data_IF_360182280522
#
_entry.id   IF_360182280522
#
_cell.length_a   1.000
_cell.length_b   1.000
_cell.length_c   1.000
_cell.angle_alpha   90.00
_cell.angle_beta   90.00
_cell.angle_gamma   90.00
#
_symmetry.space_group_name_H-M   'P 1'
#
loop_
_entity.id
_entity.type
_entity.pdbx_description
1 polymer ?
#
# COMPACT_ATOMS: atom_id res chain seq x y z
N UNK A 1 6.79 55.06 43.55
CA UNK A 1 6.58 54.44 43.13
C UNK A 1 5.19 53.15 43.84
N UNK A 2 3.82 53.20 43.77
CA UNK A 2 2.75 52.60 44.34
C UNK A 2 2.88 51.16 43.76
N UNK A 3 2.05 50.48 44.66
CA UNK A 3 2.58 48.76 44.20
C UNK A 3 1.37 48.33 42.93
N UNK A 4 0.83 48.96 42.89
CA UNK A 4 -0.69 49.36 42.14
C UNK A 4 -0.59 49.84 40.77
N UNK A 5 0.59 50.80 40.66
CA UNK A 5 1.03 51.06 39.59
C UNK A 5 1.55 50.11 38.76
N UNK A 6 2.19 49.46 39.44
CA UNK A 6 3.23 48.13 38.49
C UNK A 6 2.24 47.04 38.35
N UNK A 7 1.41 46.13 39.01
CA UNK A 7 0.58 45.89 38.40
C UNK A 7 -0.35 46.39 37.48
N UNK A 8 -0.66 46.85 37.50
CA UNK A 8 -1.63 47.77 35.95
C UNK A 8 -0.53 47.61 34.72
N UNK A 9 0.58 47.89 35.27
CA UNK A 9 1.99 47.88 33.77
C UNK A 9 1.57 46.51 33.47
N UNK A 10 1.62 45.58 34.35
CA UNK A 10 2.42 44.19 34.07
C UNK A 10 1.14 43.31 33.47
N UNK A 11 -0.23 43.70 33.97
CA UNK A 11 -1.60 43.72 33.27
C UNK A 11 -1.42 43.68 31.50
N UNK A 12 -1.16 45.42 31.68
CA UNK A 12 -1.53 45.94 30.24
C UNK A 12 -0.07 44.98 29.15
N UNK A 13 0.63 44.81 29.43
CA UNK A 13 1.58 44.24 28.65
C UNK A 13 1.42 42.78 28.54
N UNK A 14 0.95 42.01 29.84
CA UNK A 14 0.17 40.59 29.33
C UNK A 14 -0.60 40.56 28.52
N UNK A 15 -1.91 41.83 28.45
CA UNK A 15 -3.24 41.47 27.56
C UNK A 15 -2.71 42.13 25.77
N UNK A 16 -1.52 42.78 25.88
CA UNK A 16 -0.89 42.80 24.24
C UNK A 16 -0.39 41.61 24.13
N UNK A 17 0.27 40.69 24.59
CA UNK A 17 1.13 39.97 23.91
C UNK A 17 -0.12 38.47 23.89
N UNK A 18 -1.22 38.20 24.47
CA UNK A 18 -2.05 37.25 24.19
C UNK A 18 -3.13 37.57 23.05
N UNK A 19 -3.12 38.80 22.78
CA UNK A 19 -4.25 39.54 21.23
C UNK A 19 -3.05 39.39 19.95
N UNK A 20 -1.88 39.79 20.47
CA UNK A 20 -0.76 39.57 19.14
C UNK A 20 -0.52 37.78 18.95
N UNK A 21 -0.55 36.88 19.82
CA UNK A 21 0.04 35.54 19.96
C UNK A 21 -1.54 34.92 19.13
N UNK A 22 -3.17 35.65 19.47
CA UNK A 22 -4.30 34.63 19.01
C UNK A 22 -4.35 35.45 17.44
N UNK A 23 -4.21 36.93 17.13
CA UNK A 23 -4.11 36.90 15.97
C UNK A 23 -3.56 36.42 14.46
N UNK A 24 -2.08 35.86 15.46
CA UNK A 24 -1.21 35.09 14.59
C UNK A 24 -1.43 33.95 14.11
N UNK A 25 -2.16 33.34 15.54
CA UNK A 25 -2.61 31.89 15.42
C UNK A 25 -3.49 31.71 14.03
N UNK A 26 -4.95 32.49 14.62
CA UNK A 26 -5.88 32.14 13.57
C UNK A 26 -5.65 32.59 12.71
N UNK A 27 -4.67 33.54 11.88
CA UNK A 27 -4.03 33.62 10.64
C UNK A 27 -3.19 32.77 9.65
N UNK A 28 -2.67 31.88 10.52
CA UNK A 28 -1.91 30.40 9.96
C UNK A 28 -2.76 29.66 9.97
N UNK A 29 -3.49 29.68 10.34
CA UNK A 29 -4.69 28.46 10.46
C UNK A 29 -5.67 28.77 8.97
N UNK A 30 -5.90 29.92 9.17
CA UNK A 30 -6.99 30.43 8.12
C UNK A 30 -6.03 30.54 6.40
N UNK A 31 -4.96 30.50 6.52
CA UNK A 31 -3.68 30.38 5.40
C UNK A 31 -3.50 28.83 4.84
N UNK A 32 -4.07 28.25 6.03
CA UNK A 32 -3.74 26.45 5.85
C UNK A 32 -4.84 25.89 5.48
N UNK A 33 -6.15 26.21 5.81
CA UNK A 33 -7.45 26.27 5.42
C UNK A 33 -7.58 26.38 3.39
N UNK A 34 -7.36 27.88 3.86
CA UNK A 34 -7.09 27.84 2.31
C UNK A 34 -6.05 27.71 1.32
N UNK A 35 -5.08 27.76 1.71
CA UNK A 35 -4.09 26.51 0.75
C UNK A 35 -4.67 25.19 0.30
N UNK A 36 -5.19 24.98 1.52
CA UNK A 36 -5.89 23.44 1.42
C UNK A 36 -7.24 23.39 0.60
N UNK A 37 -8.15 24.09 0.83
CA UNK A 37 -9.23 24.55 0.10
C UNK A 37 -9.36 24.58 -1.71
N UNK A 38 -7.91 25.73 -1.77
CA UNK A 38 -7.57 25.55 -3.19
C UNK A 38 -6.59 24.37 -4.33
N UNK A 39 -6.18 23.93 -3.15
CA UNK A 39 -5.36 22.44 -3.89
C UNK A 39 -6.52 21.58 -4.06
N UNK A 40 -7.64 21.20 -2.89
CA UNK A 40 -9.17 20.91 -3.48
C UNK A 40 -9.68 21.52 -4.89
N UNK A 41 -10.11 22.79 -4.70
CA UNK A 41 -10.86 23.38 -6.27
C UNK A 41 -9.98 22.72 -7.45
N UNK A 42 -8.45 23.21 -7.08
CA UNK A 42 -7.95 23.18 -8.29
C UNK A 42 -7.34 21.46 -8.91
N UNK A 43 -8.02 20.83 -7.96
CA UNK A 43 -7.75 19.16 -8.76
C UNK A 43 -9.07 19.11 -9.78
N UNK A 44 -10.27 19.89 -9.41
CA UNK A 44 -11.23 19.36 -10.35
C UNK A 44 -11.45 19.63 -11.61
N UNK A 45 -10.73 20.94 -11.83
CA UNK A 45 -10.10 21.38 -13.24
C UNK A 45 -9.33 20.81 -14.29
N UNK A 46 -8.46 20.10 -13.38
CA UNK A 46 -7.46 19.46 -14.12
C UNK A 46 -7.33 18.32 -14.62
N UNK A 47 -8.66 17.49 -14.11
CA UNK A 47 -9.29 15.86 -14.42
C UNK A 47 -9.84 16.23 -15.28
N UNK A 48 -10.50 16.89 -16.07
CA UNK A 48 -11.53 17.13 -17.53
C UNK A 48 -9.76 16.70 -18.77
N UNK A 49 -9.09 18.11 -18.12
CA UNK A 49 -8.00 17.31 -19.83
C UNK A 49 -7.65 16.80 -19.59
N UNK A 50 -6.81 16.28 -18.72
CA UNK A 50 -5.81 14.60 -18.68
C UNK A 50 -6.46 13.51 -19.18
N UNK A 51 -7.75 13.73 -19.09
CA UNK A 51 -8.72 12.44 -19.55
C UNK A 51 -8.93 12.36 -21.51
N UNK A 52 -8.84 13.99 -21.71
CA UNK A 52 -9.10 13.68 -23.31
C UNK A 52 -7.24 13.51 -24.08
N UNK A 53 -6.35 14.35 -23.49
CA UNK A 53 -5.15 13.84 -23.92
C UNK A 53 -4.61 12.14 -23.84
N UNK A 54 -5.19 11.83 -23.15
CA UNK A 54 -5.11 9.89 -22.57
C UNK A 54 -5.85 9.49 -23.59
N UNK A 55 -7.36 9.96 -24.21
CA UNK A 55 -7.82 9.17 -25.07
C UNK A 55 -7.86 9.23 -26.70
N UNK A 56 -6.96 10.76 -27.09
CA UNK A 56 -6.57 10.43 -27.84
C UNK A 56 -4.58 9.60 -28.25
N UNK A 57 -4.35 9.90 -27.33
CA UNK A 57 -2.93 8.82 -27.45
C UNK A 57 -2.94 7.79 -27.15
N UNK A 58 -4.88 6.88 -27.26
CA UNK A 58 -5.12 5.55 -27.07
C UNK A 58 -5.70 5.42 -28.54
N UNK A 59 -6.23 5.91 -29.25
CA UNK A 59 -6.57 5.98 -30.33
C UNK A 59 -5.86 6.09 -31.67
N UNK A 60 -4.69 5.87 -31.73
CA UNK A 60 -3.84 6.41 -32.70
C UNK A 60 -2.97 4.76 -32.71
N UNK A 61 -3.51 4.05 -31.70
CA UNK A 61 -2.46 3.25 -31.28
C UNK A 61 -3.36 1.74 -31.95
N UNK A 62 -4.62 1.41 -32.95
CA UNK A 62 -5.34 0.52 -33.15
C UNK A 62 -5.81 0.64 -34.50
N UNK A 63 -4.64 0.78 -35.46
CA UNK A 63 -4.52 0.07 -37.20
C UNK A 63 -3.66 -0.71 -37.09
N UNK A 64 -3.88 -1.92 -36.36
CA UNK A 64 -2.99 -3.21 -37.41
C UNK A 64 -3.39 -4.07 -36.99
N UNK A 65 -4.32 -4.58 -38.03
CA UNK A 65 -5.01 -6.25 -37.51
C UNK A 65 -4.13 -7.35 -38.63
N UNK A 66 -3.87 -8.25 -38.03
CA UNK A 66 -3.43 -9.48 -38.32
C UNK A 66 -2.25 -10.20 -37.05
N UNK A 67 -2.46 -11.25 -36.56
CA UNK A 67 -2.73 -12.70 -37.73
C UNK A 67 -2.60 -13.61 -36.18
N UNK A 68 -3.26 -15.06 -36.25
CA UNK A 68 -3.74 -15.54 -35.26
C UNK A 68 -2.16 -16.56 -34.87
N UNK A 69 -1.98 -16.97 -33.69
CA UNK A 69 -1.90 -18.20 -33.03
C UNK A 69 -1.72 -18.52 -31.93
N UNK A 70 -2.37 -19.40 -31.68
CA UNK A 70 -2.74 -20.09 -29.89
C UNK A 70 -1.44 -20.16 -29.23
N UNK A 71 -0.44 -19.51 -28.39
CA UNK A 71 0.24 -20.02 -27.29
C UNK A 71 0.76 -19.18 -26.31
N UNK A 72 -0.22 -18.18 -26.08
CA UNK A 72 0.23 -17.24 -25.21
C UNK A 72 -1.46 -17.37 -24.41
N UNK A 73 -1.88 -17.69 -23.69
CA UNK A 73 -3.03 -18.08 -22.67
C UNK A 73 -2.22 -18.24 -21.55
N UNK A 74 -1.39 -17.28 -20.88
CA UNK A 74 -1.22 -17.90 -19.24
C UNK A 74 -0.67 -16.35 -18.23
N UNK A 75 -0.81 -15.51 -18.93
CA UNK A 75 -1.12 -13.91 -17.78
C UNK A 75 -2.80 -13.91 -17.76
N UNK A 76 -2.64 -14.15 -16.40
CA UNK A 76 -4.10 -14.02 -15.63
C UNK A 76 -4.61 -12.72 -15.92
N UNK A 77 -5.40 -12.38 -16.77
CA UNK A 77 -6.34 -11.23 -17.36
C UNK A 77 -7.12 -11.23 -15.82
N UNK A 78 -7.36 -9.82 -15.98
CA UNK A 78 -8.69 -9.47 -14.12
C UNK A 78 -10.12 -10.14 -13.83
N UNK A 79 -10.32 -10.45 -15.18
CA UNK A 79 -10.89 -12.23 -15.22
C UNK A 79 -10.57 -13.23 -14.43
N UNK A 80 -9.35 -13.19 -14.54
CA UNK A 80 -8.83 -14.70 -13.46
C UNK A 80 -8.49 -14.87 -12.16
N UNK A 81 -8.85 -13.23 -11.74
CA UNK A 81 -8.28 -13.20 -10.36
C UNK A 81 -9.49 -12.50 -9.37
N UNK A 82 -10.57 -12.76 -10.50
CA UNK A 82 -11.68 -12.40 -9.74
C UNK A 82 -12.45 -13.37 -8.62
N UNK A 83 -11.67 -14.77 -8.38
CA UNK A 83 -12.73 -15.56 -7.82
C UNK A 83 -11.36 -15.67 -6.31
N UNK A 84 -10.13 -15.17 -6.34
CA UNK A 84 -9.38 -15.00 -5.46
C UNK A 84 -10.10 -13.70 -4.54
N UNK A 85 -10.02 -12.31 -5.56
CA UNK A 85 -10.50 -11.30 -4.77
C UNK A 85 -11.95 -11.74 -3.70
N UNK A 86 -12.60 -12.30 -4.73
CA UNK A 86 -14.08 -12.71 -3.83
C UNK A 86 -13.66 -13.83 -1.87
N UNK A 87 -12.78 -14.20 -2.40
CA UNK A 87 -12.79 -14.94 -1.31
C UNK A 87 -11.97 -14.29 -0.51
N UNK A 88 -11.10 -13.66 -0.77
CA UNK A 88 -10.09 -12.40 -0.01
C UNK A 88 -11.04 -11.07 1.04
N UNK A 89 -11.80 -10.69 0.10
CA UNK A 89 -13.26 -9.97 0.40
C UNK A 89 -14.14 -10.57 1.09
N UNK A 90 -14.70 -11.93 1.50
CA UNK A 90 -15.15 -12.35 2.16
C UNK A 90 -14.64 -12.76 3.46
N UNK A 91 -13.47 -13.21 3.37
CA UNK A 91 -12.27 -13.90 4.56
C UNK A 91 -11.86 -12.63 5.31
N UNK A 92 -11.37 -11.44 4.69
CA UNK A 92 -11.06 -10.56 5.36
C UNK A 92 -12.09 -9.43 5.79
N UNK A 93 -13.22 -9.49 5.36
CA UNK A 93 -14.08 -8.28 5.31
C UNK A 93 -13.69 -7.48 5.02
N UNK A 94 -13.04 -7.06 3.90
CA UNK A 94 -12.66 -5.81 3.20
C UNK A 94 -13.01 -5.80 1.68
N UNK A 95 -13.38 -4.83 1.33
CA UNK A 95 -14.50 -4.50 -0.33
C UNK A 95 -13.69 -5.07 -1.20
N UNK A 96 -14.24 -5.55 -2.05
CA UNK A 96 -13.35 -6.00 -3.54
C UNK A 96 -13.21 -5.44 -4.30
N UNK A 97 -13.41 -4.27 -4.49
CA UNK A 97 -12.80 -2.67 -5.21
C UNK A 97 -11.46 -2.51 -4.62
N UNK A 98 -11.36 -2.69 -3.14
CA UNK A 98 -10.29 -2.32 -2.23
C UNK A 98 -9.12 -3.48 -2.66
N UNK A 99 -9.26 -4.47 -2.53
CA UNK A 99 -8.55 -5.54 -2.53
C UNK A 99 -7.72 -5.85 -3.90
N UNK A 100 -8.72 -5.72 -5.26
CA UNK A 100 -8.61 -5.39 -6.25
C UNK A 100 -6.79 -5.54 -6.86
N UNK A 101 -7.05 -4.11 -6.41
CA UNK A 101 -5.99 -3.00 -6.66
C UNK A 101 -4.15 -3.52 -5.84
N UNK A 102 -4.78 -4.50 -5.06
CA UNK A 102 -3.36 -4.92 -4.09
C UNK A 102 -2.91 -6.04 -4.75
N UNK A 103 -4.00 -6.69 -5.49
CA UNK A 103 -3.85 -8.17 -6.31
C UNK A 103 -2.98 -8.01 -7.70
N UNK A 104 -3.37 -6.99 -8.17
CA UNK A 104 -2.76 -5.98 -9.06
C UNK A 104 -1.28 -5.69 -8.58
N UNK A 105 -1.55 -5.07 -8.52
CA UNK A 105 -0.19 -4.91 -7.61
C UNK A 105 1.12 -5.64 -7.00
N UNK A 106 0.55 -7.05 -6.29
CA UNK A 106 1.12 -8.41 -5.99
C UNK A 106 1.93 -8.50 -7.32
N UNK A 107 0.66 -8.91 -8.66
CA UNK A 107 1.17 -9.38 -9.63
C UNK A 107 2.24 -8.56 -10.27
N UNK A 108 2.22 -7.32 -10.50
CA UNK A 108 3.44 -6.27 -10.95
C UNK A 108 4.79 -6.59 -9.86
N UNK A 109 4.65 -7.06 -8.73
CA UNK A 109 5.37 -6.91 -7.95
C UNK A 109 6.47 -8.41 -7.96
N UNK A 110 5.40 -9.17 -7.71
CA UNK A 110 5.68 -10.59 -8.34
C UNK A 110 6.65 -10.93 -9.61
N UNK A 111 6.10 -10.70 -10.35
CA UNK A 111 6.84 -10.13 -11.95
C UNK A 111 8.02 -9.68 -12.06
N UNK A 112 8.14 -9.03 -11.00
CA UNK A 112 9.57 -8.03 -10.66
C UNK A 112 10.62 -8.73 -9.70
N UNK A 113 9.87 -9.38 -8.96
CA UNK A 113 11.11 -9.95 -7.60
C UNK A 113 11.29 -11.04 -8.28
N UNK A 114 9.85 -11.96 -9.37
CA UNK A 114 10.41 -13.24 -9.55
C UNK A 114 9.76 -14.15 -8.44
N UNK A 115 8.67 -13.69 -7.83
CA UNK A 115 7.77 -14.31 -6.67
C UNK A 115 6.66 -14.60 -7.35
N UNK A 116 5.67 -15.23 -7.09
CA UNK A 116 4.46 -15.80 -6.97
C UNK A 116 3.49 -14.90 -6.79
N UNK A 117 2.46 -14.25 -7.54
CA UNK A 117 1.63 -13.73 -7.18
C UNK A 117 0.61 -13.95 -5.87
N UNK A 118 0.16 -14.76 -5.78
CA UNK A 118 -0.76 -15.38 -4.82
C UNK A 118 0.40 -15.48 -3.18
N UNK A 119 1.58 -15.99 -3.72
CA UNK A 119 2.35 -15.95 -2.26
C UNK A 119 2.30 -14.31 -1.56
N UNK A 120 2.68 -13.26 -2.22
CA UNK A 120 2.47 -12.48 -1.97
C UNK A 120 1.32 -11.74 -1.32
N UNK A 121 0.21 -11.78 -2.10
CA UNK A 121 -0.80 -11.77 -1.34
C UNK A 121 -0.94 -12.59 0.00
N UNK A 122 -0.62 -13.81 -0.30
CA UNK A 122 -1.09 -14.58 1.24
C UNK A 122 -0.16 -14.04 2.56
N UNK A 123 0.75 -13.68 2.02
CA UNK A 123 1.77 -12.51 3.01
C UNK A 123 1.25 -11.06 3.50
N UNK A 124 0.51 -10.72 2.46
CA UNK A 124 0.06 -9.28 2.93
C UNK A 124 -1.33 -9.95 3.89
N UNK A 125 -2.04 -11.19 3.68
CA UNK A 125 -3.37 -11.83 4.23
C UNK A 125 -2.82 -12.18 5.72
N UNK A 126 -1.94 -12.49 5.88
CA UNK A 126 -1.00 -12.95 7.33
C UNK A 126 -0.36 -11.59 7.95
N UNK A 127 0.32 -11.05 7.46
CA UNK A 127 1.20 -9.66 7.52
C UNK A 127 -0.03 -8.41 8.41
N UNK A 128 -1.23 -7.91 7.60
CA UNK A 128 -1.87 -6.92 8.05
C UNK A 128 -3.26 -7.12 7.91
N UNK A 129 -4.02 -8.31 7.29
CA UNK A 129 -5.21 -8.47 7.18
C UNK A 129 -5.93 -7.43 6.00
N UNK A 130 -5.20 -6.74 5.51
CA UNK A 130 -5.37 -6.09 4.19
C UNK A 130 -5.41 -4.98 4.72
N UNK A 131 -4.86 -4.54 5.80
CA UNK A 131 -5.05 -3.24 6.22
C UNK A 131 -3.70 -2.35 5.94
N UNK A 132 -3.98 -1.21 4.87
CA UNK A 132 -2.47 -0.36 4.36
C UNK A 132 -2.00 0.33 5.16
N UNK A 133 -2.81 1.01 6.42
CA UNK A 133 -2.46 1.73 7.80
C UNK A 133 -2.10 0.88 8.91
N UNK A 134 -1.71 -0.22 8.93
CA UNK A 134 -1.26 -1.34 10.11
C UNK A 134 0.23 -0.47 10.61
N UNK A 135 0.17 -0.41 11.76
CA UNK A 135 2.12 0.02 12.22
C UNK A 135 1.48 -1.30 13.71
N UNK A 136 3.02 -1.92 14.10
CA UNK A 136 3.44 -2.51 15.05
C UNK A 136 3.84 -2.26 15.82
N UNK A 137 3.68 -2.23 16.67
CA UNK A 137 4.87 -2.42 18.26
C UNK A 137 6.40 -1.95 17.49
N UNK A 138 6.47 -2.55 17.01
CA UNK A 138 8.11 -2.95 16.48
C UNK A 138 8.43 -2.01 15.57
N UNK A 139 7.50 -1.49 14.80
CA UNK A 139 7.68 -0.38 13.65
C UNK A 139 7.81 -0.92 12.44
N UNK A 140 6.66 -2.12 12.16
CA UNK A 140 6.56 -2.85 11.01
C UNK A 140 5.50 -1.75 10.56
N UNK A 141 5.36 -1.82 9.27
CA UNK A 141 4.25 -0.67 8.62
C UNK A 141 3.91 -1.16 7.71
N UNK A 142 2.65 -1.11 7.07
CA UNK A 142 1.81 -1.71 5.91
C UNK A 142 1.29 -2.59 5.46
N UNK A 143 0.99 -3.08 4.50
CA UNK A 143 0.48 -4.63 4.06
C UNK A 143 0.81 -5.59 4.34
N UNK A 144 2.73 -5.36 4.30
CA UNK A 144 3.12 -6.31 4.11
C UNK A 144 4.40 -6.43 5.31
N UNK A 145 4.20 -5.36 6.21
CA UNK A 145 4.50 -5.37 7.57
C UNK A 145 6.27 -4.80 7.69
N UNK A 146 6.67 -3.59 6.48
CA UNK A 146 8.12 -3.85 6.69
C UNK A 146 8.19 -3.07 7.24
N UNK A 147 9.61 -3.20 8.21
CA UNK A 147 10.22 -2.48 9.53
C UNK A 147 11.39 -1.66 8.37
N UNK A 148 11.36 -0.09 8.50
CA UNK A 148 12.15 0.79 7.80
C UNK A 148 13.36 0.79 8.04
N UNK A 149 13.38 0.65 9.06
CA UNK A 149 15.21 0.91 9.56
C UNK A 149 16.09 -0.40 9.09
N UNK A 150 15.32 -1.33 8.92
CA UNK A 150 16.36 -2.58 8.16
C UNK A 150 16.26 -2.62 6.81
N UNK A 151 15.48 -2.16 6.08
CA UNK A 151 15.06 -1.90 4.48
C UNK A 151 15.02 -0.51 3.64
N UNK A 152 15.91 0.41 4.31
CA UNK A 152 16.04 1.62 3.61
C UNK A 152 16.77 1.80 1.96
N UNK A 153 17.42 0.55 2.05
CA UNK A 153 18.13 1.03 0.18
C UNK A 153 16.71 0.29 -0.36
N UNK A 154 15.87 -0.86 0.09
CA UNK A 154 15.01 -0.91 -1.16
C UNK A 154 13.65 0.19 -1.10
N UNK A 155 13.31 1.25 -0.15
CA UNK A 155 12.60 1.84 0.43
C UNK A 155 13.20 2.76 -0.78
N UNK A 156 14.33 3.38 -0.67
CA UNK A 156 15.16 4.48 -1.36
C UNK A 156 14.92 3.97 -2.94
N UNK A 157 14.94 2.93 -3.31
CA UNK A 157 15.27 2.15 -4.39
C UNK A 157 13.57 1.94 -5.26
N UNK A 158 12.94 2.07 -5.12
CA UNK A 158 11.30 2.35 -5.23
C UNK A 158 10.79 3.49 -5.16
N UNK A 159 11.34 4.70 -4.71
CA UNK A 159 10.64 5.60 -4.39
C UNK A 159 9.37 5.78 -3.61
N UNK A 160 8.65 6.90 -3.71
CA UNK A 160 7.11 7.15 -3.53
C UNK A 160 7.08 8.11 -1.65
N UNK A 161 5.93 8.23 -1.85
CA UNK A 161 4.85 8.31 -0.48
C UNK A 161 5.24 7.77 0.48
N UNK A 162 6.49 6.98 1.18
CA UNK A 162 6.67 5.80 1.98
C UNK A 162 6.12 4.38 2.24
N UNK A 163 5.87 3.67 3.14
CA UNK A 163 5.38 2.53 3.52
C UNK A 163 3.87 2.17 3.52
N UNK A 164 3.27 3.29 3.95
CA UNK A 164 1.83 3.61 3.84
C UNK A 164 1.22 3.79 2.86
N UNK A 165 1.42 3.86 1.35
CA UNK A 165 1.27 3.62 -0.12
C UNK A 165 1.29 1.99 0.21
N UNK A 166 -0.21 1.74 -0.21
CA UNK A 166 -0.04 0.28 -0.97
C UNK A 166 0.77 -0.31 -1.52
N UNK A 167 0.89 0.15 -2.51
CA UNK A 167 1.86 -0.25 -3.89
C UNK A 167 3.35 0.11 -4.15
N UNK A 168 3.49 0.61 -2.81
CA UNK A 168 5.24 0.94 -2.90
C UNK A 168 5.63 -0.09 -1.69
N UNK A 169 4.82 -0.13 -0.72
CA UNK A 169 4.84 -1.32 0.37
C UNK A 169 4.73 -2.73 0.13
N UNK A 170 3.93 -3.06 -1.17
CA UNK A 170 4.43 -4.33 -1.73
C UNK A 170 5.18 -4.48 -2.71
N UNK A 171 5.81 -3.68 -3.25
CA UNK A 171 6.79 -3.61 -3.79
C UNK A 171 7.87 -3.79 -3.11
N UNK A 172 8.16 -2.77 -2.12
CA UNK A 172 9.66 -2.60 -0.98
C UNK A 172 9.66 -4.39 -0.39
N UNK A 173 8.39 -4.84 0.23
CA UNK A 173 8.07 -5.98 0.82
C UNK A 173 7.86 -7.32 0.31
N UNK A 174 7.70 -7.45 -1.25
CA UNK A 174 8.56 -8.21 -2.20
C UNK A 174 10.11 -8.29 -2.53
N UNK A 175 10.28 -7.59 -2.38
CA UNK A 175 11.98 -7.22 -2.71
C UNK A 175 12.69 -7.71 -1.02
N UNK A 176 11.84 -7.56 -0.22
CA UNK A 176 12.79 -8.32 1.47
C UNK A 176 12.43 -9.72 1.45
N UNK A 177 10.96 -10.11 1.09
CA UNK A 177 10.79 -11.60 0.98
C UNK A 177 11.92 -12.14 -0.17
N UNK A 178 12.01 -11.51 -1.08
CA UNK A 178 12.92 -12.01 -2.41
C UNK A 178 14.06 -12.44 -1.69
N UNK A 179 14.57 -11.34 -0.78
CA UNK A 179 16.21 -11.76 -0.16
C UNK A 179 16.28 -12.32 0.90
N UNK A 180 15.13 -12.87 1.23
CA UNK A 180 14.87 -13.52 2.67
C UNK A 180 14.98 -14.99 1.81
N UNK A 181 13.94 -15.53 0.67
CA UNK A 181 13.95 -16.51 0.12
C UNK A 181 15.52 -17.30 0.27
N UNK A 182 16.49 -16.22 -0.81
CA UNK A 182 17.65 -16.01 -1.55
C UNK A 182 18.83 -16.36 -0.19
N UNK A 183 18.86 -15.86 1.01
CA UNK A 183 19.62 -15.77 1.93
C UNK A 183 19.17 -17.20 2.79
N UNK A 184 18.17 -17.70 3.00
CA UNK A 184 17.51 -18.77 3.75
C UNK A 184 17.72 -20.32 2.87
N UNK A 185 17.44 -20.13 1.53
CA UNK A 185 17.96 -20.94 0.83
C UNK A 185 16.95 -22.28 0.23
N UNK A 186 15.46 -21.78 1.10
CA UNK A 186 14.26 -22.29 0.58
C UNK A 186 13.32 -21.41 0.60
N UNK A 187 12.35 -21.65 0.36
CA UNK A 187 10.52 -20.52 0.37
C UNK A 187 9.94 -21.13 1.86
N UNK A 188 10.04 -21.52 2.58
CA UNK A 188 9.91 -22.04 3.80
C UNK A 188 10.60 -21.40 4.69
N UNK A 189 12.25 -21.60 4.43
CA UNK A 189 12.90 -20.98 5.57
C UNK A 189 13.32 -19.07 5.91
N UNK A 190 12.85 -18.98 4.15
CA UNK A 190 12.98 -17.57 3.63
C UNK A 190 11.70 -16.52 4.49
N UNK A 191 10.64 -17.53 4.13
CA UNK A 191 9.23 -17.35 5.09
C UNK A 191 9.17 -16.90 6.15
N UNK A 192 10.37 -17.76 7.12
CA UNK A 192 10.48 -17.67 8.51
C UNK A 192 11.44 -16.49 8.52
N UNK A 193 12.43 -16.57 8.14
CA UNK A 193 13.55 -15.50 8.05
C UNK A 193 12.32 -13.65 7.96
N UNK A 194 11.56 -14.19 6.61
CA UNK A 194 10.83 -12.82 6.51
C UNK A 194 10.12 -12.46 7.79
N UNK A 195 9.46 -13.10 8.75
CA UNK A 195 8.98 -13.00 10.07
C UNK A 195 9.35 -12.29 10.41
N UNK A 196 11.25 -12.64 10.88
CA UNK A 196 11.99 -12.30 11.91
C UNK A 196 12.17 -13.19 12.85
N UNK A 197 11.50 -14.77 12.45
CA UNK A 197 11.67 -15.67 13.28
C UNK A 197 13.19 -16.45 13.08
N UNK A 198 13.49 -15.93 14.34
CA UNK A 198 14.67 -16.85 14.60
C UNK A 198 14.88 -17.45 15.49
N UNK A 199 13.71 -17.84 15.78
CA UNK A 199 13.22 -18.81 16.79
C UNK A 199 11.53 -19.28 16.79
N UNK A 200 11.25 -19.49 15.25
CA UNK A 200 9.99 -20.09 15.64
C UNK A 200 10.51 -21.96 15.19
N UNK A 201 10.76 -22.60 15.87
CA UNK A 201 11.47 -24.12 15.86
C UNK A 201 10.51 -24.79 14.90
N UNK A 202 9.23 -24.21 14.69
CA UNK A 202 8.18 -25.25 14.50
C UNK A 202 7.44 -24.87 13.04
N UNK A 203 7.95 -23.86 12.49
CA UNK A 203 7.60 -23.62 11.10
C UNK A 203 6.40 -22.82 11.39
N UNK A 204 5.66 -22.52 11.65
CA UNK A 204 4.59 -21.95 12.00
C UNK A 204 4.01 -20.97 10.87
N UNK A 205 5.13 -19.61 11.35
CA UNK A 205 4.87 -18.49 9.99
C UNK A 205 4.60 -19.25 8.38
N UNK A 206 5.75 -19.83 8.30
CA UNK A 206 5.81 -20.42 6.61
C UNK A 206 4.47 -21.38 6.53
N UNK A 207 3.98 -22.13 7.56
CA UNK A 207 2.67 -23.39 7.11
C UNK A 207 1.45 -22.28 7.26
N UNK A 208 1.45 -21.45 7.87
CA UNK A 208 0.03 -20.26 7.72
C UNK A 208 0.09 -19.42 6.02
N UNK A 209 0.91 -19.19 5.59
CA UNK A 209 1.17 -18.66 4.69
C UNK A 209 0.80 -19.59 3.52
N UNK A 210 1.25 -20.51 3.46
CA UNK A 210 1.48 -22.07 2.43
C UNK A 210 -0.19 -22.23 2.51
N UNK A 211 -0.35 -22.24 3.73
CA UNK A 211 -1.83 -22.69 3.84
C UNK A 211 -2.99 -21.85 3.66
N UNK A 212 -2.25 -20.58 2.97
CA UNK A 212 -3.30 -19.47 2.93
C UNK A 212 -3.34 -19.12 1.50
N UNK A 213 -2.11 -19.59 0.81
CA UNK A 213 -1.68 -19.05 -0.26
C UNK A 213 -2.91 -20.70 -0.66
N UNK A 214 -2.39 -21.51 -1.02
CA UNK A 214 -3.21 -22.74 -0.69
C UNK A 214 -5.07 -22.84 -1.31
N UNK A 215 -5.58 -22.16 -0.30
CA UNK A 215 -6.91 -21.89 -0.07
C UNK A 215 -7.17 -20.33 -1.35
N UNK A 216 -6.48 -19.39 -1.36
CA UNK A 216 -6.15 -18.56 -2.47
C UNK A 216 -6.79 -19.06 -3.81
N UNK A 217 -5.77 -20.17 -4.00
CA UNK A 217 -5.98 -20.72 -5.21
C UNK A 217 -6.89 -22.33 -5.63
N UNK A 218 -7.26 -22.44 -4.15
CA UNK A 218 -8.26 -23.32 -4.44
C UNK A 218 -9.50 -22.36 -5.10
N UNK A 219 -10.01 -21.75 -4.59
CA UNK A 219 -10.73 -20.87 -4.88
C UNK A 219 -10.84 -20.49 -6.28
N UNK A 220 -9.92 -19.92 -7.15
CA UNK A 220 -9.73 -19.95 -8.63
C UNK A 220 -9.80 -21.38 -9.46
N UNK A 221 -9.31 -22.21 -8.48
CA UNK A 221 -9.41 -23.41 -9.11
C UNK A 221 -10.89 -23.98 -9.36
N UNK A 222 -11.44 -23.82 -8.14
CA UNK A 222 -13.09 -23.94 -7.99
C UNK A 222 -14.16 -23.09 -9.20
N UNK A 223 -13.61 -21.78 -9.52
CA UNK A 223 -14.78 -21.52 -10.07
C UNK A 223 -13.98 -21.52 -11.40
N UNK A 224 -12.78 -22.12 -12.13
CA UNK A 224 -12.40 -22.74 -13.41
C UNK A 224 -13.54 -23.88 -14.36
N UNK A 225 -13.13 -25.03 -12.57
CA UNK A 225 -14.42 -26.03 -13.03
C UNK A 225 -15.74 -25.83 -13.32
N UNK A 226 -16.06 -24.98 -12.53
CA UNK A 226 -17.59 -24.72 -12.38
C UNK A 226 -17.65 -24.06 -13.36
N UNK A 227 -16.96 -23.18 -14.47
CA UNK A 227 -17.56 -22.40 -15.58
C UNK A 227 -16.96 -23.56 -16.86
N UNK A 228 -16.80 -24.68 -16.72
CA UNK A 228 -16.87 -25.45 -18.11
C UNK A 228 -18.30 -26.67 -18.05
#
# INVERSE_FOLDING_TARGET
MSKTAWLWKFMKDASSCVVHFAHGGLLAAGFLVTAFMLMYVGSAESHERGLQELGDLFSDGRTSKASSSPAAEQAVSPSGARPAIEYLSRKYRVAASAIEPLVLAAQAAGERAGLEPMLIVAVIAIESGFNPIAESPLGAQGLMQVIPRFHQDKIDGVGGNGLLDPVQNIQVGALVLKESIRRAGSLEAGLQQYAGAVSDDEGLYAAKVLAEKQRIEAAVRRARSGSA
#
